data_IF_589265870082
#
_entry.id   IF_589265870082
#
_cell.length_a   1.000
_cell.length_b   1.000
_cell.length_c   1.000
_cell.angle_alpha   90.00
_cell.angle_beta   90.00
_cell.angle_gamma   90.00
#
_symmetry.space_group_name_H-M   'P 1'
#
loop_
_entity.id
_entity.type
_entity.pdbx_description
1 polymer ?
#
# COMPACT_ATOMS: atom_id res chain seq x y z
N UNK A 1 -0.53 5.47 20.25
CA UNK A 1 0.34 6.73 20.91
C UNK A 1 1.00 5.47 21.84
N UNK A 2 2.05 5.76 22.55
CA UNK A 2 2.87 5.71 23.66
C UNK A 2 3.39 6.88 24.24
N UNK A 3 3.72 6.87 25.44
CA UNK A 3 3.66 7.83 26.42
C UNK A 3 5.02 7.44 27.48
N UNK A 4 6.53 7.51 26.79
CA UNK A 4 7.46 7.36 27.20
C UNK A 4 8.09 8.24 28.33
N UNK A 5 8.17 8.55 29.22
CA UNK A 5 8.69 9.51 30.33
C UNK A 5 8.07 11.14 29.82
N UNK A 6 7.06 11.03 29.31
CA UNK A 6 6.66 12.46 28.98
C UNK A 6 6.95 12.32 27.15
N UNK A 7 7.47 11.72 26.64
CA UNK A 7 7.90 11.87 25.05
C UNK A 7 6.59 10.73 24.23
N UNK A 8 5.68 11.50 23.72
CA UNK A 8 4.67 10.85 22.60
C UNK A 8 5.21 10.56 21.47
N UNK A 9 5.25 9.03 21.11
CA UNK A 9 5.12 8.74 19.84
C UNK A 9 3.98 8.22 19.29
N UNK A 10 4.26 8.64 18.10
CA UNK A 10 2.86 7.96 17.24
C UNK A 10 3.17 7.23 16.27
N UNK A 11 2.07 5.78 16.09
CA UNK A 11 2.92 4.59 15.55
C UNK A 11 0.96 4.16 14.48
N UNK A 12 1.21 4.07 13.25
CA UNK A 12 0.66 3.69 12.81
C UNK A 12 0.29 1.65 12.48
N UNK A 13 -0.38 1.05 12.98
CA UNK A 13 -0.66 -0.20 13.30
C UNK A 13 -1.23 -0.76 12.15
N UNK A 14 -1.73 -0.31 11.37
CA UNK A 14 -2.90 -0.89 10.25
C UNK A 14 -2.28 -1.65 9.44
N UNK A 15 -1.24 -1.07 8.80
CA UNK A 15 0.10 -1.38 8.10
C UNK A 15 0.93 -2.70 8.57
N UNK A 16 1.61 -2.90 9.54
CA UNK A 16 2.14 -3.64 10.28
C UNK A 16 1.31 -5.01 10.35
N UNK A 17 -0.32 -4.74 10.86
CA UNK A 17 -1.13 -5.54 11.16
C UNK A 17 -1.40 -6.34 9.83
N UNK A 18 -1.64 -6.10 8.74
CA UNK A 18 -1.84 -6.20 7.66
C UNK A 18 -0.53 -7.12 7.22
N UNK A 19 0.69 -7.05 6.88
CA UNK A 19 1.64 -7.31 6.83
C UNK A 19 1.85 -8.81 7.42
N UNK A 20 2.11 -8.35 8.95
CA UNK A 20 1.34 -9.86 9.74
C UNK A 20 0.81 -10.65 9.86
N UNK A 21 -0.70 -10.26 9.39
CA UNK A 21 -1.89 -11.36 8.89
C UNK A 21 -1.52 -11.96 8.02
N UNK A 22 -0.42 -11.31 6.49
CA UNK A 22 -0.37 -12.40 5.74
C UNK A 22 0.42 -13.19 6.09
N UNK A 23 1.26 -12.80 6.63
CA UNK A 23 2.52 -13.84 7.10
C UNK A 23 2.25 -15.00 8.15
N UNK A 24 1.18 -14.67 8.96
CA UNK A 24 0.31 -15.50 9.80
C UNK A 24 -0.23 -16.71 8.79
N UNK A 25 -0.92 -16.38 8.24
CA UNK A 25 -1.77 -17.01 7.13
C UNK A 25 -0.65 -17.75 5.86
N UNK A 26 0.80 -17.35 5.72
CA UNK A 26 1.81 -18.51 5.07
C UNK A 26 1.19 -17.86 3.58
N UNK A 27 1.13 -16.02 3.71
CA UNK A 27 1.21 -15.73 2.46
C UNK A 27 2.45 -14.55 2.23
N UNK A 28 3.69 -15.14 1.95
CA UNK A 28 5.11 -14.18 1.36
C UNK A 28 4.78 -13.57 0.50
N UNK A 29 5.06 -12.12 0.28
CA UNK A 29 4.67 -11.15 -0.88
C UNK A 29 6.10 -10.09 -0.35
N UNK A 30 7.30 -10.97 0.31
CA UNK A 30 8.39 -9.97 0.20
C UNK A 30 9.16 -10.23 -1.13
N UNK A 31 9.95 -9.29 -1.49
CA UNK A 31 10.36 -9.41 -3.39
C UNK A 31 9.68 -9.66 -4.35
N UNK A 32 8.09 -9.14 -3.93
CA UNK A 32 7.42 -10.15 -4.87
C UNK A 32 6.43 -8.32 -5.44
N UNK A 33 5.22 -8.49 -6.14
CA UNK A 33 4.65 -7.40 -6.78
C UNK A 33 3.34 -7.68 -6.05
N UNK A 34 3.06 -6.45 -5.29
CA UNK A 34 0.77 -6.18 -4.99
C UNK A 34 0.80 -5.53 -6.03
N UNK A 35 -0.71 -5.75 -6.21
CA UNK A 35 -1.77 -4.37 -6.42
C UNK A 35 -2.85 -4.22 -5.46
N UNK A 36 -3.40 -2.85 -5.12
CA UNK A 36 -3.61 -2.30 -3.88
C UNK A 36 -4.97 -1.08 -4.53
N UNK A 37 -5.98 -1.81 -3.94
CA UNK A 37 -7.06 -0.72 -4.45
C UNK A 37 -7.41 0.14 -3.50
N UNK A 38 -7.33 1.24 -3.82
CA UNK A 38 -7.57 2.41 -3.07
C UNK A 38 -6.74 3.32 -2.38
N UNK A 39 -7.08 4.60 -2.23
CA UNK A 39 -5.94 5.44 -1.39
C UNK A 39 -6.04 6.02 -0.53
N UNK A 40 -6.67 5.76 0.11
CA UNK A 40 -7.31 5.97 1.83
C UNK A 40 -6.45 6.45 3.02
N UNK A 41 -6.30 6.16 3.96
CA UNK A 41 -5.21 6.16 5.11
C UNK A 41 -5.14 4.79 5.60
N UNK A 42 -6.02 3.61 5.27
CA UNK A 42 -5.58 2.54 5.19
C UNK A 42 -4.72 1.57 4.35
N UNK A 43 -4.95 2.59 3.27
CA UNK A 43 -4.30 1.90 1.59
C UNK A 43 -2.88 2.79 1.65
N UNK A 44 -2.63 3.86 2.16
CA UNK A 44 -1.69 4.97 2.32
C UNK A 44 -0.58 3.64 3.73
N UNK A 45 -1.25 3.40 4.36
CA UNK A 45 -0.35 3.30 5.79
C UNK A 45 0.06 1.55 5.16
N UNK A 46 -0.81 0.90 4.75
CA UNK A 46 -0.21 -0.67 4.26
C UNK A 46 0.90 -0.57 2.93
N UNK A 47 0.94 0.50 1.81
CA UNK A 47 1.93 0.81 1.05
C UNK A 47 3.12 0.96 1.75
N UNK A 48 3.22 1.87 2.35
CA UNK A 48 4.14 2.40 3.64
C UNK A 48 5.13 0.98 3.48
N UNK A 49 3.95 0.55 4.75
CA UNK A 49 4.52 -0.55 5.52
C UNK A 49 5.12 -1.70 4.54
N UNK A 50 4.67 -2.03 3.28
CA UNK A 50 5.00 -2.83 2.44
C UNK A 50 6.17 -2.56 1.79
N UNK A 51 6.43 -1.40 1.25
CA UNK A 51 7.43 -1.09 0.42
C UNK A 51 8.86 -1.06 1.87
N UNK A 52 8.68 -1.04 3.27
CA UNK A 52 9.51 -0.78 4.37
C UNK A 52 10.38 -2.09 4.40
N UNK A 53 8.87 -3.57 4.81
CA UNK A 53 8.97 -4.31 4.64
C UNK A 53 10.04 -5.74 3.67
N UNK A 54 10.31 -5.01 2.26
CA UNK A 54 10.36 -5.32 1.20
C UNK A 54 10.34 -6.29 0.03
N UNK A 55 8.61 -5.90 0.38
CA UNK A 55 7.48 -5.75 -1.09
C UNK A 55 8.68 -5.25 -2.37
N UNK A 56 8.56 -5.60 -3.42
CA UNK A 56 9.19 -5.06 -4.69
C UNK A 56 8.82 -4.28 -5.56
N UNK A 57 7.17 -4.36 -5.91
CA UNK A 57 6.87 -3.65 -6.42
C UNK A 57 5.73 -3.71 -5.99
N UNK A 58 4.79 -2.49 -5.81
CA UNK A 58 3.48 -1.54 -5.33
C UNK A 58 2.62 -1.50 -6.56
N UNK A 59 1.65 -1.35 -6.69
CA UNK A 59 0.47 -1.14 -8.48
C UNK A 59 -0.70 -0.55 -7.39
N UNK A 60 -1.02 0.80 -7.19
CA UNK A 60 -1.80 1.81 -6.66
C UNK A 60 -2.67 1.63 -8.06
N UNK A 61 -4.05 1.43 -7.55
CA UNK A 61 -5.34 1.90 -8.38
C UNK A 61 -6.30 2.68 -7.70
N UNK A 62 -6.58 4.02 -7.92
CA UNK A 62 -7.27 4.80 -7.03
C UNK A 62 -8.49 5.47 -8.56
N UNK A 63 -9.89 5.76 -8.51
CA UNK A 63 -10.90 6.60 -8.99
C UNK A 63 -9.81 8.16 -9.18
N UNK A 64 -10.05 9.03 -10.00
CA UNK A 64 -9.55 10.49 -10.15
C UNK A 64 -10.60 11.16 -8.91
N UNK A 65 -11.02 11.09 -8.17
CA UNK A 65 -11.36 11.39 -7.15
C UNK A 65 -10.25 12.12 -6.21
N UNK A 66 -11.12 12.92 -4.73
CA UNK A 66 -10.29 13.59 -3.97
C UNK A 66 -8.89 13.11 -3.05
N UNK A 67 -8.77 11.82 -3.35
CA UNK A 67 -8.07 10.85 -3.03
C UNK A 67 -6.82 10.54 -3.91
N UNK A 68 -6.96 10.90 -5.12
CA UNK A 68 -5.59 11.03 -6.21
C UNK A 68 -4.96 11.81 -5.77
N UNK A 69 -4.82 12.78 -5.53
CA UNK A 69 -3.51 13.77 -5.08
C UNK A 69 -2.77 13.04 -3.79
N UNK A 70 -3.32 12.25 -2.97
CA UNK A 70 -2.61 11.78 -2.15
C UNK A 70 -2.06 10.58 -2.24
N UNK A 71 -2.61 10.33 -2.96
CA UNK A 71 -1.32 9.07 -3.53
C UNK A 71 -0.49 9.15 -4.74
N UNK A 72 -0.31 10.13 -5.14
CA UNK A 72 0.63 10.50 -5.81
C UNK A 72 2.10 11.22 -4.99
N UNK A 73 1.49 11.38 -3.65
CA UNK A 73 2.42 12.04 -2.81
C UNK A 73 2.64 10.87 -1.97
N UNK A 74 1.92 9.49 -1.57
CA UNK A 74 2.40 8.57 -1.54
C UNK A 74 3.48 7.54 -1.81
N UNK A 75 3.35 7.61 -3.42
CA UNK A 75 4.19 7.46 -4.46
C UNK A 75 5.54 7.71 -4.77
N UNK A 76 5.14 9.12 -4.42
CA UNK A 76 6.49 10.40 -4.26
C UNK A 76 7.29 9.53 -2.78
N UNK A 77 6.81 9.52 -1.64
CA UNK A 77 7.43 9.40 -0.68
C UNK A 77 8.08 8.16 -0.45
N UNK A 78 7.11 6.91 -0.96
CA UNK A 78 8.13 5.68 -1.09
C UNK A 78 8.81 5.41 -2.15
N UNK A 79 9.32 5.75 -3.41
CA UNK A 79 10.46 6.27 -4.07
C UNK A 79 11.36 7.09 -3.26
N UNK A 80 10.84 8.09 -2.71
CA UNK A 80 12.35 8.30 -2.20
C UNK A 80 13.14 7.84 -0.80
N UNK A 81 12.19 7.21 -0.01
CA UNK A 81 12.43 6.13 0.73
C UNK A 81 12.74 5.27 0.96
N UNK A 82 12.49 4.29 -0.11
CA UNK A 82 12.78 2.33 -0.25
C UNK A 82 13.25 2.41 -1.75
N UNK A 83 13.59 1.45 -1.92
CA UNK A 83 14.03 0.62 -3.27
C UNK A 83 12.35 0.15 -3.66
N UNK A 84 11.02 0.06 -2.94
CA UNK A 84 9.89 -0.48 -3.64
C UNK A 84 9.70 0.44 -4.85
N UNK A 85 9.49 -0.36 -6.28
CA UNK A 85 8.83 0.31 -7.26
C UNK A 85 7.60 0.40 -7.05
N UNK A 86 7.57 1.40 -7.16
CA UNK A 86 5.67 2.09 -7.06
C UNK A 86 5.02 2.74 -7.98
N UNK A 87 3.87 2.38 -8.50
CA UNK A 87 2.94 3.31 -9.68
C UNK A 87 1.67 3.15 -9.27
N UNK A 88 1.63 4.58 -9.56
CA UNK A 88 -0.45 4.71 -9.45
C UNK A 88 -1.22 4.85 -11.33
N UNK A 89 -2.04 4.23 -10.54
CA UNK A 89 -3.18 3.96 -12.08
C UNK A 89 -4.51 4.62 -11.66
N UNK A 90 -5.27 4.64 -12.91
CA UNK A 90 -6.65 5.56 -12.73
C UNK A 90 -7.21 3.82 -12.47
N UNK A 91 -8.15 3.73 -11.67
CA UNK A 91 -9.28 2.52 -11.22
C UNK A 91 -9.78 2.42 -12.65
N UNK A 92 -10.15 2.95 -13.49
CA UNK A 92 -11.12 3.05 -14.51
C UNK A 92 -10.16 2.33 -15.98
N UNK A 93 -8.87 2.32 -15.83
CA UNK A 93 -8.02 1.83 -16.48
C UNK A 93 -7.76 0.50 -16.28
N UNK A 94 -9.17 -1.00 -16.80
CA UNK A 94 -9.36 -2.10 -16.60
C UNK A 94 -8.85 -2.67 -17.30
N UNK A 95 -7.69 -2.24 -18.40
CA UNK A 95 -6.89 -3.29 -19.20
C UNK A 95 -5.56 -3.16 -18.30
N UNK A 96 -4.88 -1.64 -17.56
CA UNK A 96 -3.92 -1.81 -16.88
C UNK A 96 -4.25 -2.72 -15.68
N UNK A 97 -5.55 -2.46 -14.98
CA UNK A 97 -5.57 -3.49 -13.85
C UNK A 97 -5.81 -4.82 -13.62
N UNK A 98 -5.85 -5.41 -15.23
CA UNK A 98 -5.94 -6.59 -15.29
C UNK A 98 -4.44 -7.47 -15.49
N UNK A 99 -3.40 -6.34 -16.21
CA UNK A 99 -2.34 -6.54 -16.21
C UNK A 99 -1.26 -6.50 -15.24
N UNK A 100 -1.89 -5.81 -14.21
CA UNK A 100 -1.31 -5.89 -13.11
C UNK A 100 -1.42 -6.67 -12.06
N UNK A 101 -2.64 -6.99 -11.77
CA UNK A 101 -3.45 -8.04 -10.70
C UNK A 101 -2.59 -9.75 -11.67
N UNK A 102 -2.58 -9.87 -12.69
CA UNK A 102 -2.05 -10.85 -13.44
C UNK A 102 -0.82 -11.46 -13.39
N UNK A 103 -0.24 -9.77 -13.00
CA UNK A 103 1.38 -10.06 -12.92
C UNK A 103 1.77 -9.77 -10.89
N UNK A 104 0.67 -9.27 -10.22
CA UNK A 104 0.62 -9.54 -8.66
C UNK A 104 0.09 -10.76 -8.23
N UNK A 105 1.28 -11.38 -7.17
CA UNK A 105 0.77 -12.04 -6.16
C UNK A 105 -0.15 -11.82 -5.20
N UNK A 106 -0.76 -10.79 -5.28
CA UNK A 106 -2.07 -10.45 -3.83
C UNK A 106 -2.61 -9.18 -4.60
N UNK A 107 -3.93 -9.26 -4.67
CA UNK A 107 -4.94 -7.88 -4.83
C UNK A 107 -5.36 -7.66 -3.80
N UNK A 108 -5.64 -6.45 -2.94
CA UNK A 108 -5.93 -5.93 -1.68
C UNK A 108 -7.00 -4.82 -1.97
N UNK A 109 -8.13 -4.75 -1.57
CA UNK A 109 -8.74 -4.01 -1.19
C UNK A 109 -9.01 -3.24 -0.45
N UNK A 110 -8.49 -1.97 -0.11
CA UNK A 110 -7.57 -0.84 0.66
C UNK A 110 -8.91 0.44 0.43
N UNK A 111 -10.27 -0.13 -0.38
CA UNK A 111 -11.01 1.59 -0.48
C UNK A 111 -12.06 1.02 0.80
N UNK A 112 -12.83 2.44 1.10
CA UNK A 112 -13.83 2.07 2.10
C UNK A 112 -15.19 1.45 1.36
N UNK A 113 -15.70 0.60 1.91
CA UNK A 113 -17.53 0.28 1.92
C UNK A 113 -17.99 1.73 1.79
N UNK A 114 -18.77 1.98 0.73
CA UNK A 114 -19.84 3.31 1.09
C UNK A 114 -21.01 1.98 1.11
#
# INVERSE_FOLDING_TARGET
MVNDDGVLTGHITDGTGYMRALSEAGIDIIGKKMTVLGAGGAATALCVQAALDGVKAISIFNRRDKFFANAEETVAKIRHNTDCEIHLFDLDDHDKLRAEIDSSVILTNATGSA
#
